data_IF_411550858394
#
_entry.id   IF_411550858394
#
_cell.length_a   1.000
_cell.length_b   1.000
_cell.length_c   1.000
_cell.angle_alpha   90.00
_cell.angle_beta   90.00
_cell.angle_gamma   90.00
#
_symmetry.space_group_name_H-M   'P 1'
#
loop_
_entity.id
_entity.type
_entity.pdbx_description
1 polymer ?
#
# COMPACT_ATOMS: atom_id res chain seq x y z
N UNK A 1 33.55 54.15 24.69
CA UNK A 1 34.10 52.99 22.93
C UNK A 1 34.30 51.92 23.97
N UNK A 2 33.54 50.94 23.04
CA UNK A 2 34.30 49.93 22.07
C UNK A 2 35.80 49.19 22.85
N UNK A 3 35.43 47.45 22.88
CA UNK A 3 35.07 46.35 22.23
C UNK A 3 34.71 45.58 23.04
N UNK A 4 33.61 44.69 23.31
CA UNK A 4 33.31 43.24 23.42
C UNK A 4 32.39 42.55 22.45
N UNK A 5 32.82 42.15 21.38
CA UNK A 5 32.67 41.60 20.19
C UNK A 5 32.47 39.94 21.02
N UNK A 6 31.12 39.31 20.84
CA UNK A 6 31.14 37.77 21.66
C UNK A 6 30.75 37.19 20.37
N UNK A 7 31.58 36.02 19.94
CA UNK A 7 31.58 34.95 18.67
C UNK A 7 30.15 34.16 19.13
N UNK A 8 29.39 34.59 18.01
CA UNK A 8 28.01 34.48 17.97
C UNK A 8 27.68 34.11 16.23
N UNK A 9 28.38 33.22 15.90
CA UNK A 9 28.48 33.05 14.17
C UNK A 9 28.86 31.19 14.53
N UNK A 10 28.05 30.57 15.03
CA UNK A 10 28.32 28.78 15.05
C UNK A 10 26.95 28.22 15.22
N UNK A 11 25.99 28.77 15.17
CA UNK A 11 24.87 27.85 15.40
C UNK A 11 23.48 27.91 14.21
N UNK A 12 23.74 27.99 13.14
CA UNK A 12 22.43 27.78 12.11
C UNK A 12 22.86 26.76 10.90
N UNK A 13 23.70 25.72 10.98
CA UNK A 13 24.24 24.71 10.26
C UNK A 13 23.39 23.43 10.66
N UNK A 14 21.99 23.33 11.35
CA UNK A 14 21.38 22.57 11.77
C UNK A 14 20.08 22.26 11.00
N UNK A 15 19.89 22.99 9.97
CA UNK A 15 18.55 23.10 8.99
C UNK A 15 18.64 21.84 8.08
N UNK A 16 18.18 20.48 8.40
CA UNK A 16 17.89 19.57 7.14
C UNK A 16 18.56 19.38 6.37
N UNK A 17 19.67 17.86 6.78
CA UNK A 17 19.66 17.00 6.67
C UNK A 17 18.78 15.94 5.60
N UNK A 18 17.73 16.16 5.43
CA UNK A 18 16.67 15.38 4.70
C UNK A 18 16.25 16.22 3.53
N UNK A 19 17.17 16.89 3.42
CA UNK A 19 16.84 17.29 1.57
C UNK A 19 18.30 16.60 0.85
N UNK A 20 18.75 15.76 0.98
CA UNK A 20 19.27 14.92 -0.23
C UNK A 20 18.42 14.70 -0.88
N UNK A 21 18.24 14.80 -2.32
CA UNK A 21 16.97 13.91 -2.88
C UNK A 21 17.71 12.75 -3.62
N UNK A 22 17.07 11.66 -3.07
CA UNK A 22 17.31 10.36 -3.42
C UNK A 22 16.22 9.59 -3.91
N UNK A 23 16.25 8.16 -4.70
CA UNK A 23 14.95 7.63 -4.63
C UNK A 23 14.31 7.09 -3.84
N UNK A 24 14.88 6.89 -2.36
CA UNK A 24 13.87 6.54 -1.46
C UNK A 24 13.62 7.39 -1.04
N UNK A 25 13.85 8.82 -0.49
CA UNK A 25 13.29 9.91 0.06
C UNK A 25 12.02 10.05 -0.61
N UNK A 26 12.43 10.28 -2.62
CA UNK A 26 10.74 10.22 -3.13
C UNK A 26 10.00 9.05 -2.83
N UNK A 27 10.47 7.73 -2.76
CA UNK A 27 9.27 6.76 -2.44
C UNK A 27 8.45 6.99 -0.75
N UNK A 28 9.00 7.49 0.10
CA UNK A 28 9.21 7.54 1.14
C UNK A 28 7.66 8.72 0.98
N UNK A 29 8.25 9.97 0.48
CA UNK A 29 7.50 10.82 0.26
C UNK A 29 6.06 10.80 -0.51
N UNK A 30 6.42 9.99 -1.04
CA UNK A 30 4.85 9.23 -2.01
C UNK A 30 4.17 8.36 -1.53
N UNK A 31 4.84 7.82 -0.68
CA UNK A 31 4.05 6.41 0.41
C UNK A 31 3.25 7.19 1.48
N UNK A 32 4.02 8.47 2.73
CA UNK A 32 3.65 9.62 2.86
C UNK A 32 1.95 9.99 2.69
N UNK A 33 2.02 10.67 1.62
CA UNK A 33 1.21 11.34 0.91
C UNK A 33 -0.07 10.54 0.78
N UNK A 34 -0.21 9.56 0.76
CA UNK A 34 -0.77 8.06 0.63
C UNK A 34 -2.02 7.99 2.05
N UNK A 35 -1.03 8.44 3.29
CA UNK A 35 -2.12 8.32 4.71
C UNK A 35 -2.32 9.32 5.19
N UNK A 36 -3.61 8.86 6.24
CA UNK A 36 -4.05 9.98 7.16
C UNK A 36 -3.79 10.67 7.66
N UNK A 37 -2.45 10.69 8.42
CA UNK A 37 -1.30 11.35 9.22
C UNK A 37 -0.06 11.31 8.49
N UNK A 38 0.03 12.14 7.31
CA UNK A 38 1.58 11.55 6.41
C UNK A 38 2.41 11.63 8.28
N UNK A 39 2.62 12.74 8.82
CA UNK A 39 3.70 13.42 9.89
C UNK A 39 4.07 12.06 10.46
N UNK A 40 3.11 11.02 10.82
CA UNK A 40 3.76 10.06 11.91
C UNK A 40 3.93 9.06 11.10
N UNK A 41 4.78 9.09 9.72
CA UNK A 41 4.57 7.51 8.95
C UNK A 41 5.88 7.05 9.70
N UNK A 42 6.15 6.04 9.83
CA UNK A 42 7.19 4.95 10.70
C UNK A 42 8.07 3.92 9.51
N UNK A 43 8.74 4.33 9.19
CA UNK A 43 9.35 3.16 8.17
C UNK A 43 9.90 2.23 8.37
N UNK A 44 10.30 1.00 7.65
CA UNK A 44 10.77 0.08 8.26
C UNK A 44 11.19 -1.02 7.18
N UNK A 45 11.95 -1.83 6.79
CA UNK A 45 12.60 -3.10 5.92
C UNK A 45 12.41 -2.43 4.49
N UNK A 46 13.18 -1.55 4.15
CA UNK A 46 13.42 -0.74 3.19
C UNK A 46 14.05 -1.37 2.38
N UNK A 47 13.35 -1.56 1.31
CA UNK A 47 14.52 -2.64 -0.10
C UNK A 47 13.94 -2.20 -1.58
N UNK A 48 15.33 -1.85 -1.94
CA UNK A 48 15.24 -1.76 -3.51
C UNK A 48 14.43 -3.31 -4.23
N UNK A 49 13.31 -2.22 -5.11
CA UNK A 49 12.71 -3.07 -5.98
C UNK A 49 13.36 -4.01 -7.13
N UNK A 50 12.82 -4.67 -8.44
CA UNK A 50 12.82 -5.40 -9.55
C UNK A 50 13.79 -4.26 -10.49
N UNK A 51 12.80 -2.75 -10.63
CA UNK A 51 13.82 -2.05 -11.07
C UNK A 51 14.02 -0.86 -11.07
N UNK A 52 15.18 -0.09 -11.51
CA UNK A 52 15.82 1.40 -10.75
C UNK A 52 14.81 2.05 -10.67
N UNK A 53 14.73 2.60 -9.04
CA UNK A 53 13.44 3.46 -8.63
C UNK A 53 12.58 3.15 -7.98
N UNK A 54 12.76 1.78 -8.39
CA UNK A 54 11.08 1.04 -7.26
C UNK A 54 11.76 0.95 -5.71
N UNK A 55 11.03 1.16 -4.86
CA UNK A 55 11.12 0.76 -3.45
C UNK A 55 10.00 0.44 -3.01
N UNK A 56 10.16 -0.77 -1.83
CA UNK A 56 8.91 -1.31 -1.19
C UNK A 56 9.53 -1.69 0.02
N UNK A 57 8.54 -2.15 1.10
CA UNK A 57 8.82 -1.94 2.72
C UNK A 57 7.64 -1.74 3.34
N UNK A 58 7.72 -1.34 4.72
CA UNK A 58 7.05 -1.42 5.55
C UNK A 58 6.82 0.02 6.15
N UNK A 59 5.61 0.62 6.20
CA UNK A 59 4.95 1.78 6.91
C UNK A 59 4.19 1.20 8.02
N UNK A 60 4.11 2.19 9.22
CA UNK A 60 2.81 1.93 9.89
C UNK A 60 2.84 3.80 10.78
N UNK A 61 1.65 3.93 10.27
CA UNK A 61 0.88 5.51 10.61
C UNK A 61 -0.32 5.40 11.33
N UNK A 62 -0.79 6.81 12.01
CA UNK A 62 -2.14 6.56 12.71
C UNK A 62 -3.11 6.92 11.60
N UNK A 63 -4.04 6.83 12.00
CA UNK A 63 -5.51 6.31 11.42
C UNK A 63 -6.01 7.64 11.84
N UNK A 64 -6.84 8.18 11.26
CA UNK A 64 -8.24 9.53 11.15
C UNK A 64 -8.40 9.40 12.77
N UNK A 65 -8.45 9.11 14.22
CA UNK A 65 -8.43 8.39 15.12
C UNK A 65 -7.04 9.06 15.90
N UNK A 66 -5.69 9.12 15.50
CA UNK A 66 -4.26 9.42 15.96
C UNK A 66 -3.95 8.28 16.79
N UNK A 67 -4.46 7.33 16.26
CA UNK A 67 -3.87 5.72 16.60
C UNK A 67 -2.96 5.09 15.67
N UNK A 68 -2.07 4.47 16.25
CA UNK A 68 -1.14 3.49 15.14
C UNK A 68 -1.96 2.44 15.15
N UNK A 69 -2.31 1.34 13.69
CA UNK A 69 -3.48 0.44 13.64
C UNK A 69 -2.51 -0.55 12.77
N UNK A 70 -0.63 -0.61 13.12
CA UNK A 70 -0.02 -1.59 12.85
C UNK A 70 0.51 -1.25 11.08
N UNK A 71 1.85 -2.35 11.03
CA UNK A 71 2.43 -2.28 9.50
C UNK A 71 1.92 -2.65 8.68
N UNK A 72 1.92 -1.96 7.81
CA UNK A 72 1.70 -2.34 6.27
C UNK A 72 2.57 -2.03 5.17
N UNK A 73 2.20 -3.35 4.11
CA UNK A 73 3.62 -3.23 3.28
C UNK A 73 3.15 -2.64 2.17
N UNK A 74 4.09 -1.95 1.07
CA UNK A 74 3.94 -0.38 0.79
C UNK A 74 5.07 -0.99 -0.65
N UNK A 75 4.58 -0.74 -1.76
CA UNK A 75 4.95 -0.57 -2.87
C UNK A 75 5.58 1.40 -3.72
N UNK A 76 6.45 1.05 -4.25
CA UNK A 76 6.52 2.38 -4.35
C UNK A 76 7.41 2.04 -6.37
N UNK A 77 6.67 2.44 -7.30
CA UNK A 77 6.70 2.35 -8.67
C UNK A 77 7.02 3.62 -9.28
N UNK A 78 8.59 3.87 -9.86
CA UNK A 78 8.92 4.65 -10.53
C UNK A 78 8.45 4.76 -12.42
N UNK A 79 8.45 5.40 -12.72
CA UNK A 79 8.17 5.45 -14.54
C UNK A 79 9.03 6.32 -14.86
N UNK A 80 10.35 6.98 -14.50
CA UNK A 80 11.54 8.14 -14.36
C UNK A 80 10.66 9.34 -13.97
N UNK A 81 11.79 10.43 -14.15
CA UNK A 81 11.66 11.60 -14.37
C UNK A 81 11.27 12.26 -12.53
N UNK A 82 11.62 11.39 -11.79
CA UNK A 82 11.98 11.51 -10.38
C UNK A 82 10.27 11.42 -9.53
N UNK A 83 9.31 10.85 -10.42
CA UNK A 83 8.06 10.57 -10.63
C UNK A 83 7.64 9.06 -10.35
N UNK A 84 6.50 8.74 -9.50
CA UNK A 84 6.46 7.21 -9.32
C UNK A 84 4.65 7.07 -8.24
N UNK A 85 4.18 5.77 -8.54
CA UNK A 85 3.17 6.06 -7.78
C UNK A 85 2.91 4.98 -6.33
N UNK A 86 2.70 5.23 -5.37
CA UNK A 86 3.06 4.73 -3.85
C UNK A 86 1.72 3.69 -3.58
N UNK A 87 1.47 2.50 -3.74
CA UNK A 87 0.42 1.64 -2.82
C UNK A 87 0.51 1.00 -1.89
N UNK A 88 -0.13 1.07 -0.93
CA UNK A 88 -0.52 0.12 0.53
C UNK A 88 -0.76 -1.02 -0.18
N UNK A 89 -0.27 -2.30 0.03
CA UNK A 89 -0.32 -3.62 0.45
C UNK A 89 -2.17 -3.73 0.83
N UNK A 90 -3.18 -3.82 0.41
CA UNK A 90 -3.87 -4.26 1.29
C UNK A 90 -4.06 -5.35 2.20
N UNK A 91 -4.94 -5.45 3.27
CA UNK A 91 -5.34 -6.36 4.36
C UNK A 91 -5.41 -7.60 3.51
N UNK A 92 -5.60 -8.64 3.37
CA UNK A 92 -5.59 -9.99 2.97
C UNK A 92 -6.70 -10.37 3.45
N UNK A 93 -7.19 -10.51 1.95
CA UNK A 93 -9.03 -11.18 1.44
C UNK A 93 -9.22 -12.38 2.35
N UNK A 94 -10.70 -12.28 3.05
CA UNK A 94 -11.19 -13.43 3.44
C UNK A 94 -11.94 -13.88 2.50
N UNK A 95 -12.39 -15.47 3.04
CA UNK A 95 -13.54 -16.46 2.34
C UNK A 95 -14.71 -15.17 2.59
N UNK A 96 -15.31 -14.15 3.14
CA UNK A 96 -15.99 -13.10 3.27
C UNK A 96 -16.22 -12.14 2.82
N UNK A 97 -15.11 -11.77 1.98
CA UNK A 97 -14.89 -10.78 1.26
C UNK A 97 -15.67 -11.47 -0.38
N UNK A 98 -15.38 -12.32 -0.44
CA UNK A 98 -15.79 -13.34 -1.56
C UNK A 98 -17.22 -13.45 -1.69
N UNK A 99 -17.71 -14.19 -0.29
CA UNK A 99 -19.07 -14.57 -0.02
C UNK A 99 -19.77 -13.24 -0.33
N UNK A 100 -19.29 -12.11 0.41
CA UNK A 100 -20.31 -11.13 -0.12
C UNK A 100 -20.60 -10.17 -1.19
N UNK A 101 -19.68 -10.64 -2.28
CA UNK A 101 -19.71 -10.23 -3.60
C UNK A 101 -20.91 -10.80 -4.12
N UNK A 102 -21.10 -12.63 -3.75
CA UNK A 102 -22.12 -13.16 -4.51
C UNK A 102 -23.40 -13.48 -3.20
N UNK A 103 -23.83 -12.50 -2.51
CA UNK A 103 -24.44 -12.85 -1.50
C UNK A 103 -26.39 -12.27 -2.18
N UNK A 104 -26.95 -13.07 -2.10
CA UNK A 104 -28.71 -12.76 -2.76
C UNK A 104 -29.06 -11.96 -2.01
N UNK A 105 -29.97 -11.26 -2.62
CA UNK A 105 -30.56 -9.77 -2.25
C UNK A 105 -29.63 -8.47 -2.19
N UNK A 106 -28.60 -8.50 -2.82
CA UNK A 106 -27.89 -7.43 -2.27
C UNK A 106 -27.32 -6.47 -3.71
N UNK A 107 -27.81 -6.66 -4.44
CA UNK A 107 -27.53 -6.69 -5.59
C UNK A 107 -28.17 -4.52 -6.16
N UNK A 108 -26.75 -4.56 -5.59
CA UNK A 108 -26.43 -3.01 -6.40
C UNK A 108 -25.54 -2.74 -6.90
N UNK A 109 -25.64 -2.09 -8.25
CA UNK A 109 -24.08 -2.03 -8.51
C UNK A 109 -23.18 -1.39 -8.37
N UNK A 110 -23.53 -0.47 -7.74
CA UNK A 110 -22.27 0.67 -7.50
C UNK A 110 -21.60 -0.12 -5.79
N UNK A 111 -22.12 -1.03 -4.90
CA UNK A 111 -21.80 -2.31 -3.95
C UNK A 111 -20.89 -3.17 -4.38
N UNK A 112 -21.67 -3.71 -5.91
CA UNK A 112 -21.03 -4.65 -6.42
C UNK A 112 -19.87 -4.56 -7.15
N UNK A 113 -19.38 -3.47 -7.55
CA UNK A 113 -18.30 -2.12 -8.28
C UNK A 113 -17.31 -2.18 -7.14
N UNK A 114 -17.51 -1.63 -6.11
CA UNK A 114 -16.45 -0.98 -5.23
C UNK A 114 -16.22 -2.53 -4.94
N UNK A 115 -16.65 -3.67 -4.51
CA UNK A 115 -16.84 -5.01 -3.66
C UNK A 115 -15.47 -5.86 -4.59
N UNK A 116 -16.19 -5.94 -6.09
CA UNK A 116 -15.33 -6.21 -7.25
C UNK A 116 -13.97 -5.96 -7.44
N UNK A 117 -13.86 -4.48 -6.88
CA UNK A 117 -12.55 -3.79 -7.16
C UNK A 117 -11.22 -3.96 -6.19
N UNK A 118 -12.22 -4.36 -4.89
CA UNK A 118 -11.28 -4.90 -3.64
C UNK A 118 -10.98 -6.26 -3.55
N UNK A 119 -12.06 -7.08 -4.43
CA UNK A 119 -11.19 -8.63 -4.42
C UNK A 119 -10.52 -8.65 -5.58
N UNK A 120 -10.31 -7.55 -6.69
CA UNK A 120 -9.84 -7.52 -7.72
C UNK A 120 -7.95 -7.22 -7.46
N UNK A 121 -8.42 -6.33 -6.91
CA UNK A 121 -6.90 -5.54 -6.07
C UNK A 121 -6.48 -6.68 -5.02
N UNK A 122 -7.03 -7.33 -3.94
CA UNK A 122 -6.23 -7.99 -3.42
C UNK A 122 -5.93 -9.33 -4.06
N UNK A 123 -6.84 -9.39 -5.07
CA UNK A 123 -5.91 -10.74 -5.93
C UNK A 123 -4.71 -10.64 -6.24
N UNK A 124 -4.71 -9.20 -7.04
CA UNK A 124 -3.54 -9.17 -8.04
C UNK A 124 -2.17 -8.45 -7.02
N UNK A 125 -2.49 -8.64 -5.98
CA UNK A 125 -1.07 -7.77 -4.81
C UNK A 125 0.25 -8.69 -5.26
N UNK A 126 -0.03 -9.80 -5.29
CA UNK A 126 1.07 -10.94 -5.31
C UNK A 126 1.65 -10.75 -6.26
N UNK A 127 0.94 -10.74 -7.66
CA UNK A 127 1.50 -10.00 -9.32
C UNK A 127 2.30 -9.37 -9.16
N UNK A 128 1.73 -8.17 -7.97
CA UNK A 128 2.01 -6.93 -8.51
C UNK A 128 3.30 -6.45 -7.79
N UNK A 129 3.08 -6.70 -6.36
CA UNK A 129 4.43 -7.25 -5.14
C UNK A 129 5.72 -7.56 -6.50
N UNK A 130 5.66 -8.87 -6.70
CA UNK A 130 6.72 -9.12 -7.09
C UNK A 130 7.42 -8.70 -8.32
N UNK A 131 6.36 -8.26 -9.08
CA UNK A 131 6.44 -7.25 -10.30
C UNK A 131 7.29 -6.18 -9.97
N UNK A 132 6.84 -5.37 -9.17
CA UNK A 132 7.46 -4.50 -7.99
C UNK A 132 8.97 -3.88 -7.43
N UNK A 133 8.28 -5.54 -6.03
CA UNK A 133 9.46 -5.49 -5.32
C UNK A 133 10.66 -7.01 -5.67
N UNK A 134 10.73 -7.47 -7.20
CA UNK A 134 11.23 -8.58 -7.51
C UNK A 134 11.00 -10.06 -6.17
N UNK A 135 10.91 -9.76 -5.21
CA UNK A 135 10.65 -10.85 -4.38
C UNK A 135 8.95 -11.68 -4.21
N UNK A 136 8.86 -12.61 -4.35
CA UNK A 136 7.71 -13.28 -3.37
C UNK A 136 7.08 -12.19 -1.76
N UNK A 137 5.51 -11.81 -2.56
CA UNK A 137 4.96 -11.74 -1.34
C UNK A 137 4.62 -12.44 -0.14
N UNK A 138 5.17 -12.17 1.30
CA UNK A 138 5.54 -12.69 2.21
C UNK A 138 3.92 -13.07 3.31
N UNK A 139 3.49 -13.38 1.45
CA UNK A 139 2.01 -13.94 2.48
C UNK A 139 1.30 -14.79 1.48
N UNK A 140 0.44 -15.56 1.44
CA UNK A 140 -0.79 -16.60 0.38
C UNK A 140 -1.61 -15.89 -0.24
N UNK A 141 -1.84 -16.07 -1.47
CA UNK A 141 -3.24 -15.75 -2.16
C UNK A 141 -3.78 -16.70 -1.83
N UNK A 142 -5.41 -16.26 -1.49
CA UNK A 142 -6.55 -16.61 -1.56
C UNK A 142 -6.76 -17.64 -3.21
N UNK A 143 -6.95 -18.78 -2.55
CA UNK A 143 -7.31 -19.85 -4.39
C UNK A 143 -8.86 -19.12 -4.49
N UNK A 144 -9.39 -19.11 -4.38
CA UNK A 144 -10.51 -17.57 -4.56
C UNK A 144 -10.50 -16.92 -5.25
N UNK A 145 -9.20 -16.23 -5.86
CA UNK A 145 -8.52 -15.25 -6.81
C UNK A 145 -8.38 -15.99 -7.96
N UNK A 146 -8.21 -18.10 -8.29
CA UNK A 146 -8.35 -18.21 -9.23
C UNK A 146 -9.71 -17.84 -10.33
N UNK A 147 -9.20 -17.17 -11.04
CA UNK A 147 -10.30 -17.42 -12.30
C UNK A 147 -11.18 -16.59 -12.17
N UNK A 148 -10.51 -15.21 -10.84
CA UNK A 148 -11.39 -13.62 -11.16
C UNK A 148 -11.82 -13.12 -12.35
N UNK A 149 -10.83 -12.97 -13.55
CA UNK A 149 -11.14 -12.53 -14.59
C UNK A 149 -11.81 -13.32 -15.84
N UNK A 150 -12.31 -14.36 -15.23
CA UNK A 150 -13.33 -15.35 -16.15
C UNK A 150 -14.95 -14.99 -15.97
N UNK A 151 -15.58 -15.35 -17.23
CA UNK A 151 -16.98 -15.04 -17.80
C UNK A 151 -17.96 -15.82 -15.94
N UNK A 152 -17.71 -16.72 -15.47
CA UNK A 152 -17.98 -17.50 -14.86
C UNK A 152 -17.45 -17.59 -13.34
N UNK A 153 -16.86 -16.61 -13.02
CA UNK A 153 -15.99 -16.68 -11.64
C UNK A 153 -17.46 -16.04 -10.42
N UNK A 154 -18.09 -15.01 -10.81
CA UNK A 154 -18.99 -15.15 -9.79
C UNK A 154 -20.16 -16.15 -9.89
N UNK A 155 -20.85 -16.69 -10.61
CA UNK A 155 -21.37 -18.09 -10.66
C UNK A 155 -20.75 -19.25 -9.45
N UNK A 156 -18.86 -19.29 -10.38
CA UNK A 156 -18.32 -20.22 -9.26
C UNK A 156 -18.35 -19.88 -7.53
N UNK A 157 -18.59 -18.93 -7.52
CA UNK A 157 -18.46 -18.08 -6.14
C UNK A 157 -19.96 -18.47 -5.46
N UNK A 158 -21.13 -18.07 -5.86
CA UNK A 158 -22.34 -18.22 -5.82
C UNK A 158 -22.48 -19.89 -5.31
N UNK A 159 -22.01 -20.74 -6.27
CA UNK A 159 -22.40 -22.41 -6.19
C UNK A 159 -21.61 -22.63 -4.67
N UNK A 160 -20.47 -21.88 -4.76
CA UNK A 160 -19.24 -22.56 -3.69
C UNK A 160 -20.11 -21.98 -2.00
N UNK A 161 -20.13 -20.51 -2.30
CA UNK A 161 -20.68 -20.43 -0.87
C UNK A 161 -22.35 -20.52 -0.26
N UNK A 162 -23.47 -20.84 -1.83
CA UNK A 162 -25.14 -21.02 -1.57
C UNK A 162 -25.78 -21.79 -2.16
N UNK A 163 -24.78 -22.95 -2.78
CA UNK A 163 -25.85 -24.19 -3.83
C UNK A 163 -25.23 -25.47 -3.10
N UNK A 164 -24.05 -25.22 -2.61
CA UNK A 164 -24.17 -26.56 -1.23
C UNK A 164 -24.81 -26.44 0.29
N UNK A 165 -25.35 -25.95 0.14
CA UNK A 165 -26.17 -25.45 1.68
C UNK A 165 -27.79 -26.02 1.18
N UNK A 166 -28.35 -26.19 0.37
CA UNK A 166 -29.54 -26.80 -0.06
C UNK A 166 -29.16 -28.26 0.36
#
# INVERSE_FOLDING_TARGET
>A
MREILPIAIAACLLAGCDYIPSAENTAKKAVRESLYDPDSAKFTDIFKGATDGNYCGSVNAKNRFGAYVGSALFMYESFGSGAGFASLVPEPLKDRDFKQLVAPGTFDEERFTEQYAKIRNGCQVATNWERVCGSKLPRDTPKLCEGLDTQNYTRQLYTKFYSESE
#
